data_IF_678161195379
#
_entry.id   IF_678161195379
#
_cell.length_a   1.000
_cell.length_b   1.000
_cell.length_c   1.000
_cell.angle_alpha   90.00
_cell.angle_beta   90.00
_cell.angle_gamma   90.00
#
_symmetry.space_group_name_H-M   'P 1'
#
loop_
_entity.id
_entity.type
_entity.pdbx_description
1 polymer ?
#
# COMPACT_ATOMS: atom_id res chain seq x y z
N UNK A 1 66.33 38.46 21.47
CA UNK A 1 65.78 38.36 22.74
C UNK A 1 64.02 37.69 22.83
N UNK A 2 63.42 36.96 23.12
CA UNK A 2 63.49 35.90 24.51
C UNK A 2 62.76 36.40 25.00
N UNK A 3 61.69 35.76 26.35
CA UNK A 3 60.48 35.49 26.74
C UNK A 3 59.50 36.42 26.22
N UNK A 4 58.40 36.23 26.11
CA UNK A 4 57.71 34.24 27.11
C UNK A 4 57.22 34.93 28.68
N UNK A 5 55.62 35.02 28.58
CA UNK A 5 54.47 34.47 29.62
C UNK A 5 53.22 34.99 28.87
N UNK A 6 52.00 33.89 29.23
CA UNK A 6 51.78 33.15 30.38
C UNK A 6 51.27 33.24 32.04
N UNK A 7 50.13 33.37 32.07
CA UNK A 7 49.06 32.93 32.19
C UNK A 7 47.21 33.95 32.33
N UNK A 8 45.89 33.59 32.11
CA UNK A 8 45.01 32.17 32.32
C UNK A 8 43.82 32.75 31.46
N UNK A 9 42.99 32.12 30.94
CA UNK A 9 42.47 30.65 31.40
C UNK A 9 41.58 30.55 32.44
N UNK A 10 39.66 30.49 31.70
CA UNK A 10 38.90 29.80 31.98
C UNK A 10 37.77 29.45 30.65
N UNK A 11 37.72 27.86 30.22
CA UNK A 11 37.30 27.23 30.97
C UNK A 11 36.35 26.89 32.41
N UNK A 12 35.01 26.22 31.95
CA UNK A 12 34.49 25.13 32.11
C UNK A 12 33.33 24.89 30.93
N UNK A 13 33.37 23.73 30.03
CA UNK A 13 32.90 22.26 30.38
C UNK A 13 31.52 22.30 30.86
N UNK A 14 30.21 21.34 30.35
CA UNK A 14 30.43 20.18 29.53
C UNK A 14 29.11 20.57 28.63
N UNK A 15 28.89 19.73 28.22
CA UNK A 15 28.83 18.09 27.37
C UNK A 15 29.41 17.32 26.10
N UNK A 16 29.66 16.11 26.22
CA UNK A 16 29.80 15.30 25.01
C UNK A 16 29.13 15.52 23.63
N UNK A 17 30.67 15.03 22.39
CA UNK A 17 31.03 14.08 22.34
C UNK A 17 29.63 12.62 22.51
N UNK A 18 30.34 11.59 21.21
CA UNK A 18 31.38 11.57 20.01
C UNK A 18 30.77 10.78 19.14
N UNK A 19 31.44 11.30 18.03
CA UNK A 19 31.38 10.48 16.89
C UNK A 19 30.54 8.61 16.70
N UNK A 20 29.61 8.21 15.95
CA UNK A 20 29.15 7.10 15.77
C UNK A 20 28.79 6.97 14.17
N UNK A 21 29.84 5.63 13.46
CA UNK A 21 29.80 5.75 12.08
C UNK A 21 28.57 4.97 11.15
N UNK A 22 28.79 5.65 10.14
CA UNK A 22 28.09 5.07 8.74
C UNK A 22 26.48 5.42 8.75
N UNK A 23 25.87 6.05 9.03
CA UNK A 23 24.58 6.25 8.44
C UNK A 23 24.69 5.98 6.93
N UNK A 24 24.94 5.45 6.24
CA UNK A 24 24.21 4.58 5.04
C UNK A 24 24.93 5.34 3.88
N UNK A 25 26.52 5.12 3.42
CA UNK A 25 26.56 5.34 2.05
C UNK A 25 26.08 4.05 1.31
N UNK A 26 24.42 4.01 0.67
CA UNK A 26 23.86 3.20 0.40
C UNK A 26 23.83 3.81 -0.87
N UNK A 27 24.87 4.04 -1.81
CA UNK A 27 24.94 3.83 -3.21
C UNK A 27 24.39 3.02 -3.93
N UNK A 28 23.33 2.23 -3.47
CA UNK A 28 22.36 1.13 -4.05
C UNK A 28 21.47 2.07 -5.10
N UNK A 29 21.35 1.63 -6.52
CA UNK A 29 20.99 2.32 -7.37
C UNK A 29 19.35 1.14 -7.14
N UNK A 30 18.36 1.14 -6.25
CA UNK A 30 17.50 0.77 -5.72
C UNK A 30 16.60 0.94 -6.94
N UNK A 31 16.65 0.97 -8.58
CA UNK A 31 15.94 0.99 -9.79
C UNK A 31 14.97 -0.38 -9.25
N UNK A 32 13.95 0.60 -8.79
CA UNK A 32 12.47 -0.62 -8.25
C UNK A 32 11.95 -0.53 -9.57
N UNK A 33 12.37 -2.39 -9.26
CA UNK A 33 11.55 -3.05 -10.50
C UNK A 33 10.65 -2.59 -11.08
N UNK A 34 9.69 -2.18 -12.04
CA UNK A 34 8.56 -1.90 -12.54
C UNK A 34 8.12 -3.31 -12.77
N UNK A 35 7.43 -4.03 -12.09
CA UNK A 35 6.71 -5.26 -13.03
C UNK A 35 5.01 -4.42 -13.31
N UNK A 36 4.83 -2.97 -12.43
CA UNK A 36 4.02 -2.90 -12.43
C UNK A 36 3.52 -1.48 -14.01
N UNK A 37 2.93 -1.07 -14.73
CA UNK A 37 3.25 0.06 -15.56
C UNK A 37 1.94 1.04 -15.32
N UNK A 38 1.71 0.89 -13.98
CA UNK A 38 1.25 2.25 -12.88
C UNK A 38 -0.58 2.02 -13.79
N UNK A 39 -0.89 1.21 -14.92
CA UNK A 39 -2.25 1.26 -15.14
C UNK A 39 -2.90 -0.34 -14.61
N UNK A 40 -4.32 -0.38 -15.01
CA UNK A 40 -5.11 -1.29 -13.80
C UNK A 40 -6.28 -1.02 -15.16
N UNK A 41 -6.00 -1.94 -15.67
CA UNK A 41 -6.27 -3.01 -17.04
C UNK A 41 -7.92 -2.96 -16.81
N UNK A 42 -8.47 -3.28 -15.48
CA UNK A 42 -10.14 -3.72 -15.34
C UNK A 42 -10.59 -2.33 -15.11
N UNK A 43 -10.24 -1.36 -15.10
CA UNK A 43 -11.00 0.14 -14.99
C UNK A 43 -11.02 0.27 -16.34
N UNK A 44 -10.19 0.69 -17.56
CA UNK A 44 -10.54 0.38 -19.00
C UNK A 44 -11.62 -0.86 -19.44
N UNK A 45 -12.31 -1.46 -19.18
CA UNK A 45 -13.33 -2.44 -19.45
C UNK A 45 -14.68 -1.42 -18.97
N UNK A 46 -15.93 -1.78 -20.38
CA UNK A 46 -16.95 -1.36 -20.14
C UNK A 46 -17.53 -1.79 -18.30
N UNK A 47 -18.36 -0.69 -17.74
CA UNK A 47 -19.34 -1.17 -16.70
C UNK A 47 -20.19 -2.00 -16.70
N UNK A 48 -20.44 -2.94 -15.87
CA UNK A 48 -21.47 -3.45 -15.40
C UNK A 48 -22.59 -3.37 -14.40
N UNK A 49 -23.37 -4.51 -14.18
CA UNK A 49 -24.13 -3.68 -12.85
C UNK A 49 -23.77 -4.29 -11.63
N UNK A 50 -23.07 -5.10 -11.81
CA UNK A 50 -22.31 -5.91 -10.52
C UNK A 50 -21.09 -4.80 -10.20
N UNK A 51 -20.53 -3.92 -11.04
CA UNK A 51 -19.79 -2.93 -10.48
C UNK A 51 -19.89 -1.82 -9.63
N UNK A 52 -21.47 -1.59 -9.74
CA UNK A 52 -21.98 -0.27 -8.83
C UNK A 52 -21.52 -0.50 -7.49
N UNK A 53 -21.09 0.17 -6.76
CA UNK A 53 -20.71 0.08 -5.53
C UNK A 53 -22.26 -0.17 -4.45
N UNK A 54 -22.50 -0.91 -3.77
CA UNK A 54 -23.54 -0.65 -2.59
C UNK A 54 -24.01 0.60 -1.68
N UNK A 55 -25.11 0.22 -1.24
CA UNK A 55 -25.35 2.28 -0.59
C UNK A 55 -24.69 1.93 0.20
N UNK A 56 -24.36 1.44 0.97
CA UNK A 56 -23.68 1.48 2.82
C UNK A 56 -21.84 2.24 2.31
N UNK A 57 -21.51 1.87 0.78
CA UNK A 57 -20.32 2.34 0.79
C UNK A 57 -20.80 3.69 0.48
N UNK A 58 -21.28 4.36 -0.16
CA UNK A 58 -21.55 5.06 -0.57
C UNK A 58 -22.03 6.53 0.70
N UNK A 59 -22.80 5.84 1.65
CA UNK A 59 -23.44 6.63 2.65
C UNK A 59 -22.07 6.52 3.47
N UNK A 60 -21.12 5.84 3.59
CA UNK A 60 -19.96 5.90 4.54
C UNK A 60 -19.01 7.08 4.37
N UNK A 61 -18.75 8.12 5.01
CA UNK A 61 -17.99 9.01 4.83
C UNK A 61 -16.70 9.07 4.56
N UNK A 62 -16.02 7.81 3.91
CA UNK A 62 -14.71 8.03 2.94
C UNK A 62 -15.42 8.19 1.89
N UNK A 63 -16.25 7.82 1.54
CA UNK A 63 -16.76 7.76 -0.09
C UNK A 63 -17.00 9.90 -0.37
N UNK A 64 -17.69 9.97 0.66
CA UNK A 64 -17.76 11.61 0.35
C UNK A 64 -16.77 12.23 0.42
N UNK A 65 -15.49 11.71 1.49
CA UNK A 65 -13.96 12.54 0.98
C UNK A 65 -13.14 12.06 -0.03
N UNK A 66 -13.37 11.23 -0.59
CA UNK A 66 -12.28 10.13 -1.42
C UNK A 66 -12.52 10.22 -2.69
N UNK A 67 -14.41 9.91 -3.03
CA UNK A 67 -14.45 9.69 -4.30
C UNK A 67 -14.54 10.88 -5.47
N UNK A 68 -14.39 10.07 -6.97
CA UNK A 68 -14.41 11.36 -7.53
C UNK A 68 -15.57 11.88 -8.27
N UNK A 69 -16.54 11.03 -7.61
CA UNK A 69 -18.27 10.60 -7.90
C UNK A 69 -18.83 10.50 -6.67
N UNK A 70 -19.55 10.92 -5.92
CA UNK A 70 -20.73 10.63 -5.11
C UNK A 70 -21.72 9.67 -4.92
N UNK A 71 -21.52 8.87 -6.30
CA UNK A 71 -22.22 8.12 -6.74
C UNK A 71 -21.44 6.50 -6.78
N UNK A 72 -19.95 6.55 -6.93
CA UNK A 72 -19.28 5.80 -7.34
C UNK A 72 -18.86 5.78 -8.58
N UNK A 73 -19.31 6.52 -9.14
CA UNK A 73 -19.28 6.37 -11.06
C UNK A 73 -17.58 6.21 -11.44
N UNK A 74 -17.83 4.65 -12.55
CA UNK A 74 -16.60 5.01 -13.00
C UNK A 74 -15.69 3.58 -11.72
N UNK A 75 -16.65 3.56 -10.99
CA UNK A 75 -16.39 2.20 -10.28
C UNK A 75 -16.03 0.54 -10.70
N UNK A 76 -15.44 -0.23 -10.61
CA UNK A 76 -15.13 -1.70 -11.18
C UNK A 76 -15.26 -2.54 -9.89
N UNK A 77 -16.04 -3.55 -9.67
CA UNK A 77 -15.99 -5.11 -9.37
C UNK A 77 -14.28 -5.50 -9.83
N UNK A 78 -13.73 -5.76 -8.90
CA UNK A 78 -12.47 -6.41 -9.32
C UNK A 78 -12.30 -7.87 -8.69
N UNK A 79 -12.69 -8.41 -7.54
CA UNK A 79 -12.57 -9.84 -7.07
C UNK A 79 -14.04 -10.21 -6.12
N UNK A 80 -14.58 -11.06 -6.26
CA UNK A 80 -15.75 -11.48 -4.92
C UNK A 80 -14.96 -13.43 -4.31
N UNK A 81 -15.09 -13.23 -3.06
CA UNK A 81 -14.58 -13.88 -2.28
C UNK A 81 -15.29 -14.40 -0.85
N UNK A 82 -16.24 -15.06 -1.49
CA UNK A 82 -17.54 -15.44 -0.45
C UNK A 82 -18.17 -14.26 -0.39
N UNK A 83 -18.70 -13.14 0.66
CA UNK A 83 -18.90 -12.29 0.94
C UNK A 83 -18.48 -10.79 1.22
N UNK A 84 -16.88 -11.18 0.75
CA UNK A 84 -15.91 -10.64 0.63
C UNK A 84 -16.03 -10.39 -0.64
N UNK A 85 -16.26 -8.38 -1.28
CA UNK A 85 -15.91 -8.02 -2.28
C UNK A 85 -14.61 -6.89 -2.28
N UNK A 86 -14.05 -6.94 -3.53
CA UNK A 86 -12.79 -5.46 -3.87
C UNK A 86 -13.31 -4.73 -4.26
N UNK A 87 -13.26 -3.89 -4.99
CA UNK A 87 -13.74 -2.60 -5.90
C UNK A 87 -12.40 -2.38 -6.15
N UNK A 88 -12.35 -1.36 -7.18
CA UNK A 88 -11.49 -0.22 -7.60
C UNK A 88 -12.82 1.69 -8.01
N UNK A 89 -12.06 2.41 -7.39
CA UNK A 89 -13.02 3.26 -7.29
C UNK A 89 -11.69 4.60 -7.99
N UNK A 90 -12.07 5.24 -9.13
CA UNK A 90 -11.78 6.83 -9.08
C UNK A 90 -11.45 7.57 -7.93
N UNK A 91 -10.79 8.32 -7.61
CA UNK A 91 -10.71 8.99 -6.57
C UNK A 91 -10.47 10.23 -6.99
N UNK A 92 -11.09 11.20 -5.99
CA UNK A 92 -10.34 12.81 -5.91
C UNK A 92 -9.33 13.23 -6.89
N UNK A 93 -8.34 13.96 -7.01
CA UNK A 93 -7.28 14.73 -7.64
C UNK A 93 -6.56 13.61 -8.37
N UNK A 94 -6.98 12.63 -9.00
CA UNK A 94 -6.69 11.67 -9.93
C UNK A 94 -6.11 10.62 -9.10
N UNK A 95 -6.35 10.67 -7.74
CA UNK A 95 -6.02 9.25 -7.03
C UNK A 95 -6.95 8.49 -7.43
N UNK A 96 -6.74 6.28 -6.86
CA UNK A 96 -7.04 5.45 -7.28
C UNK A 96 -7.40 5.23 -5.86
N UNK A 97 -8.38 4.80 -5.52
CA UNK A 97 -9.14 4.20 -4.20
C UNK A 97 -9.44 2.36 -4.52
N UNK A 98 -8.86 1.96 -3.59
CA UNK A 98 -8.73 0.28 -3.24
C UNK A 98 -10.54 0.42 -2.02
N UNK A 99 -11.62 -0.68 -2.46
CA UNK A 99 -12.56 -0.15 -1.34
C UNK A 99 -12.96 -1.73 -1.32
N UNK A 100 -12.94 -2.32 -0.06
CA UNK A 100 -13.48 -3.63 0.82
C UNK A 100 -15.02 -3.49 1.80
N UNK A 101 -15.62 -4.30 0.76
CA UNK A 101 -17.09 -4.91 1.46
C UNK A 101 -16.97 -6.27 1.74
N UNK A 102 -17.35 -6.72 3.05
CA UNK A 102 -18.28 -7.67 3.88
C UNK A 102 -19.31 -7.72 3.90
N UNK A 103 -20.11 -8.47 2.86
CA UNK A 103 -21.94 -8.41 3.23
C UNK A 103 -22.10 -9.17 4.31
N UNK A 104 -21.16 -9.59 5.11
CA UNK A 104 -21.44 -10.70 6.09
C UNK A 104 -21.79 -9.91 7.74
N UNK A 105 -20.20 -9.33 7.47
CA UNK A 105 -20.20 -8.21 8.70
C UNK A 105 -20.52 -7.24 8.39
N UNK A 106 -21.80 -6.54 7.42
CA UNK A 106 -21.94 -5.43 6.64
C UNK A 106 -21.01 -4.05 7.58
N UNK A 107 -19.61 -4.50 7.08
CA UNK A 107 -18.46 -3.56 6.84
C UNK A 107 -17.85 -3.20 5.43
N UNK A 108 -17.04 -1.78 5.50
CA UNK A 108 -16.62 -1.36 3.90
C UNK A 108 -15.16 -1.04 5.05
N UNK A 109 -14.41 -1.05 4.28
CA UNK A 109 -12.60 -0.99 4.12
C UNK A 109 -12.90 0.24 2.72
N UNK A 110 -11.64 1.05 3.26
CA UNK A 110 -11.00 1.90 2.06
C UNK A 110 -9.96 2.46 2.18
N UNK A 111 -9.13 2.64 1.32
CA UNK A 111 -7.36 3.42 0.69
C UNK A 111 -7.52 3.30 0.03
N UNK A 112 -6.81 4.65 -0.46
CA UNK A 112 -6.71 5.89 -1.50
C UNK A 112 -5.08 6.01 -1.47
N UNK A 113 -4.26 6.50 -3.02
CA UNK A 113 -3.10 6.78 -3.14
C UNK A 113 -3.36 7.41 -4.69
N UNK A 114 -2.26 8.14 -4.91
CA UNK A 114 -1.91 8.43 -6.52
C UNK A 114 -1.44 7.25 -7.12
N UNK A 115 -2.40 6.66 -8.40
CA UNK A 115 -2.09 5.88 -9.11
C UNK A 115 -0.81 5.43 -9.51
N UNK A 116 0.27 6.59 -9.79
CA UNK A 116 1.28 6.21 -9.48
C UNK A 116 1.88 5.64 -8.88
N UNK A 117 1.74 4.98 -7.38
CA UNK A 117 1.69 3.89 -7.04
C UNK A 117 2.16 2.65 -7.61
N UNK A 118 1.43 2.20 -8.34
CA UNK A 118 1.21 1.24 -8.92
C UNK A 118 2.03 0.62 -9.92
N UNK A 119 3.20 1.75 -10.21
CA UNK A 119 4.47 1.66 -11.31
C UNK A 119 5.53 0.79 -10.21
N UNK A 120 5.27 1.18 -8.63
CA UNK A 120 6.69 0.21 -7.90
C UNK A 120 5.98 0.30 -6.62
N UNK A 121 4.93 -0.39 -6.73
CA UNK A 121 4.43 -0.46 -5.23
C UNK A 121 2.33 -0.88 -5.65
N UNK A 122 1.69 -1.23 -4.31
CA UNK A 122 0.14 -1.57 -4.49
C UNK A 122 -0.86 -0.18 -4.09
N UNK A 123 -1.58 -0.13 -3.79
CA UNK A 123 -3.18 0.14 -2.63
C UNK A 123 -3.05 -1.28 -2.17
N UNK A 124 -3.16 -0.77 -0.51
CA UNK A 124 -3.46 -2.41 0.03
C UNK A 124 -4.02 -1.78 1.47
N UNK A 125 -5.04 -2.79 2.34
CA UNK A 125 -5.64 -2.85 3.64
C UNK A 125 -4.87 -4.15 4.10
N UNK A 126 -4.98 -3.98 5.43
CA UNK A 126 -4.14 -5.05 6.09
C UNK A 126 -4.78 -5.39 7.66
N UNK A 127 -6.05 -6.02 7.75
CA UNK A 127 -6.86 -5.97 8.96
C UNK A 127 -6.90 -6.64 9.88
N UNK A 128 -6.39 -6.62 10.71
CA UNK A 128 -5.89 -7.69 11.89
C UNK A 128 -7.54 -8.35 12.69
N UNK A 129 -6.91 -9.62 12.16
CA UNK A 129 -8.25 -10.65 12.51
C UNK A 129 -8.42 -11.07 14.03
N UNK A 130 -9.34 -11.84 14.59
CA UNK A 130 -9.50 -12.35 16.28
C UNK A 130 -8.21 -13.02 16.73
N UNK A 131 -7.90 -14.05 15.71
CA UNK A 131 -6.72 -14.97 15.58
C UNK A 131 -5.30 -14.05 15.84
N UNK A 132 -5.44 -12.72 15.65
CA UNK A 132 -4.00 -12.03 15.87
C UNK A 132 -3.34 -12.14 14.44
N UNK A 133 -3.70 -12.53 13.67
CA UNK A 133 -3.26 -12.43 11.75
C UNK A 133 -3.89 -11.58 11.41
N UNK A 134 -3.76 -11.24 9.79
CA UNK A 134 -4.44 -10.18 9.08
C UNK A 134 -4.97 -10.47 8.08
N UNK A 135 -6.26 -10.11 7.18
CA UNK A 135 -6.56 -10.23 6.13
C UNK A 135 -5.89 -8.98 5.43
N UNK A 136 -5.00 -9.28 4.22
CA UNK A 136 -4.48 -8.52 3.57
C UNK A 136 -5.25 -8.31 1.93
N UNK A 137 -5.89 -7.37 1.97
CA UNK A 137 -6.50 -7.21 0.00
C UNK A 137 -5.82 -6.04 -0.36
N UNK A 138 -5.07 -6.62 -1.90
CA UNK A 138 -4.23 -5.45 -2.48
C UNK A 138 -4.96 -4.95 -3.86
N UNK A 139 -4.22 -4.09 -4.45
CA UNK A 139 -4.60 -4.04 -5.66
C UNK A 139 -3.37 -3.19 -6.79
N UNK A 140 -2.89 -3.96 -7.06
CA UNK A 140 -1.24 -3.49 -8.24
C UNK A 140 -1.75 -3.04 -9.41
N UNK A 141 -0.65 -2.75 -10.18
CA UNK A 141 -0.45 -2.30 -11.78
C UNK A 141 -0.14 -3.35 -12.41
N UNK A 142 -1.16 -3.44 -13.44
CA UNK A 142 -1.09 -4.52 -14.78
C UNK A 142 0.55 -5.35 -14.90
N UNK A 143 0.54 -6.37 -14.80
CA UNK A 143 1.96 -7.24 -15.00
C UNK A 143 2.26 -7.63 -13.85
N UNK A 144 1.74 -7.57 -12.82
CA UNK A 144 1.62 -8.83 -11.47
C UNK A 144 0.55 -9.58 -11.57
N UNK A 145 1.26 -10.90 -11.60
CA UNK A 145 0.39 -11.99 -12.04
C UNK A 145 0.04 -13.23 -10.27
N UNK A 146 0.95 -12.82 -9.06
CA UNK A 146 0.28 -13.24 -7.82
C UNK A 146 0.97 -12.14 -6.48
N UNK A 147 0.28 -13.00 -5.31
CA UNK A 147 0.45 -12.05 -4.20
C UNK A 147 1.02 -13.20 -3.54
N UNK A 148 1.84 -13.22 -2.46
CA UNK A 148 2.69 -14.06 -1.60
C UNK A 148 2.70 -13.25 -0.39
N UNK A 149 2.52 -14.32 0.62
CA UNK A 149 3.02 -14.36 2.34
C UNK A 149 3.59 -15.76 2.92
N UNK A 150 4.41 -15.96 3.55
CA UNK A 150 4.68 -16.96 4.62
C UNK A 150 4.47 -18.33 3.77
N UNK A 151 4.68 -18.50 2.76
CA UNK A 151 4.93 -19.33 1.17
C UNK A 151 3.53 -19.64 0.93
N UNK A 152 2.26 -19.42 1.47
CA UNK A 152 1.13 -18.94 1.04
C UNK A 152 1.06 -17.93 -0.28
N UNK A 153 0.97 -18.81 -1.53
CA UNK A 153 0.69 -17.98 -3.02
C UNK A 153 -1.28 -17.58 -3.15
N UNK A 154 -1.34 -16.93 -3.98
CA UNK A 154 -2.93 -16.72 -4.34
C UNK A 154 -2.33 -16.18 -5.65
N UNK A 155 -3.30 -16.02 -6.46
CA UNK A 155 -3.24 -15.70 -8.20
C UNK A 155 -3.94 -13.70 -8.17
N UNK A 156 -2.89 -13.04 -8.18
CA UNK A 156 -3.44 -11.90 -8.86
C UNK A 156 -4.22 -11.99 -9.87
N UNK A 157 -6.14 -11.49 -9.63
CA UNK A 157 -6.71 -11.14 -10.85
C UNK A 157 -7.65 -10.09 -10.62
N UNK A 158 -7.54 -9.45 -11.84
CA UNK A 158 -8.16 -8.38 -12.37
C UNK A 158 -7.66 -6.88 -11.59
N UNK A 159 -6.58 -6.92 -11.50
CA UNK A 159 -5.76 -6.19 -10.72
C UNK A 159 -5.60 -6.10 -9.01
N UNK A 160 -6.65 -7.38 -8.67
CA UNK A 160 -6.63 -7.46 -7.30
C UNK A 160 -6.24 -9.03 -6.63
N UNK A 161 -5.92 -9.13 -5.42
CA UNK A 161 -5.56 -10.14 -4.62
C UNK A 161 -6.22 -10.25 -2.94
N UNK A 162 -6.48 -11.50 -2.55
CA UNK A 162 -6.61 -11.46 -1.21
C UNK A 162 -5.98 -12.39 -0.96
N UNK A 163 -5.30 -12.51 0.69
CA UNK A 163 -4.43 -13.48 1.64
C UNK A 163 -4.76 -13.13 2.84
N UNK A 164 -5.49 -14.28 3.45
CA UNK A 164 -5.72 -14.46 4.42
C UNK A 164 -4.92 -15.08 5.62
N UNK A 165 -5.18 -15.01 6.65
CA UNK A 165 -3.95 -15.15 7.87
C UNK A 165 -2.98 -15.24 7.90
N UNK A 166 -2.24 -13.85 7.33
CA UNK A 166 -1.16 -13.72 7.46
C UNK A 166 -0.70 -12.94 9.10
N UNK A 167 0.31 -13.90 9.21
CA UNK A 167 1.01 -13.53 10.50
C UNK A 167 2.27 -12.29 10.40
N UNK A 168 2.86 -12.28 9.54
CA UNK A 168 4.01 -11.53 9.02
C UNK A 168 3.87 -10.49 9.00
N UNK A 169 4.90 -9.25 8.39
CA UNK A 169 4.84 -7.92 8.34
C UNK A 169 5.13 -7.54 6.89
N UNK A 170 4.99 -8.57 5.74
CA UNK A 170 5.34 -8.49 4.52
C UNK A 170 4.53 -9.61 3.65
N UNK A 171 4.23 -8.89 2.82
CA UNK A 171 4.06 -9.64 1.53
C UNK A 171 4.31 -9.31 0.42
N UNK A 172 4.89 -10.49 -0.83
CA UNK A 172 5.60 -10.24 -1.90
C UNK A 172 4.34 -10.25 -3.21
N UNK A 173 4.20 -9.39 -4.25
CA UNK A 173 3.41 -9.25 -4.93
C UNK A 173 4.91 -9.65 -6.22
N UNK A 174 4.20 -10.20 -7.24
CA UNK A 174 5.22 -10.37 -8.00
C UNK A 174 4.64 -10.93 -9.68
N UNK A 175 5.68 -11.28 -10.83
CA UNK A 175 5.27 -11.84 -11.80
C UNK A 175 6.11 -13.02 -12.19
N UNK A 176 5.95 -13.99 -13.45
CA UNK A 176 7.66 -15.21 -13.80
C UNK A 176 8.66 -14.31 -13.73
N UNK A 177 8.77 -13.00 -13.72
CA UNK A 177 10.30 -12.16 -13.84
C UNK A 177 10.61 -10.99 -12.90
N UNK A 178 9.60 -10.61 -12.10
CA UNK A 178 10.39 -10.11 -10.91
C UNK A 178 9.23 -9.62 -10.13
N UNK A 179 9.90 -9.16 -8.66
CA UNK A 179 8.96 -9.40 -7.60
C UNK A 179 9.51 -8.11 -6.42
N UNK A 180 8.18 -7.87 -5.87
CA UNK A 180 8.42 -6.71 -5.54
C UNK A 180 7.48 -6.99 -3.71
N UNK A 181 8.52 -6.42 -2.44
CA UNK A 181 8.06 -7.08 -0.86
C UNK A 181 7.37 -5.74 -0.90
N UNK A 182 5.88 -5.76 0.13
CA UNK A 182 5.21 -4.50 0.60
C UNK A 182 5.85 -4.84 2.19
N UNK A 183 5.82 -3.87 2.59
CA UNK A 183 5.74 -3.51 4.21
C UNK A 183 4.57 -3.52 4.64
N UNK A 184 3.69 -4.33 5.24
CA UNK A 184 2.56 -4.12 6.17
C UNK A 184 2.26 -3.83 7.33
N UNK A 185 3.59 -2.85 7.60
CA UNK A 185 3.92 -2.54 9.01
C UNK A 185 4.52 -3.56 10.35
N UNK A 186 5.05 -3.42 11.19
CA UNK A 186 4.84 -4.16 12.55
C UNK A 186 4.53 -3.52 13.36
#
# INVERSE_FOLDING_TARGET
>A
MKRRRVQFAAVLILTAATAGLLSQFVLGGNDKVKIGNGSVSVLARASKAADSLPQSVLDYPFADRNFASPRGDGSRLLHVEGTLRLYAVPGKGGMLCLVEVDDAAATAGGSCADRRILLTGSIFMADRQEDGSRLVVGLVGDGHTYAEAEGLRVRVESNAFVLRSVAGSSVTVGSPTATQTIDLGG
#
